data_IF_558892554992
#
_entry.id   IF_558892554992
#
_cell.length_a   1.000
_cell.length_b   1.000
_cell.length_c   1.000
_cell.angle_alpha   90.00
_cell.angle_beta   90.00
_cell.angle_gamma   90.00
#
_symmetry.space_group_name_H-M   'P 1'
#
loop_
_entity.id
_entity.type
_entity.pdbx_description
1 polymer ?
#
# COMPACT_ATOMS: atom_id res chain seq x y z
N UNK A 1 -2.57 71.52 -7.79
CA UNK A 1 -2.11 70.66 -9.15
C UNK A 1 -2.88 69.82 -9.29
N UNK A 2 -4.41 69.87 -9.54
CA UNK A 2 -5.44 68.50 -9.83
C UNK A 2 -5.02 68.07 -11.27
N UNK A 3 -4.29 67.01 -11.04
CA UNK A 3 -3.83 66.06 -12.08
C UNK A 3 -5.58 65.60 -12.56
N UNK A 4 -5.43 65.63 -13.93
CA UNK A 4 -6.42 65.33 -14.40
C UNK A 4 -6.89 63.78 -14.86
N UNK A 5 -7.53 62.92 -14.27
CA UNK A 5 -7.08 61.51 -14.72
C UNK A 5 -8.85 61.59 -15.46
N UNK A 6 -8.87 61.77 -17.01
CA UNK A 6 -9.78 61.90 -17.74
C UNK A 6 -8.84 61.39 -19.13
N UNK A 7 -8.55 60.14 -19.43
CA UNK A 7 -8.01 59.74 -20.86
C UNK A 7 -8.09 57.77 -20.12
N UNK A 8 -8.94 57.21 -20.23
CA UNK A 8 -9.45 55.81 -20.06
C UNK A 8 -10.31 55.22 -20.94
N UNK A 9 -9.98 55.18 -21.95
CA UNK A 9 -11.01 54.34 -22.81
C UNK A 9 -11.40 55.14 -23.47
N UNK A 10 -11.68 55.52 -24.78
CA UNK A 10 -12.88 56.15 -26.11
C UNK A 10 -14.19 55.63 -26.22
N UNK A 11 -15.42 56.27 -25.72
CA UNK A 11 -16.80 55.88 -25.74
C UNK A 11 -17.56 56.34 -24.97
N UNK A 12 -18.81 56.06 -25.30
CA UNK A 12 -19.79 56.39 -24.43
C UNK A 12 -19.79 55.65 -22.81
N UNK A 13 -20.66 55.67 -22.12
CA UNK A 13 -20.62 55.38 -21.03
C UNK A 13 -21.06 53.90 -21.19
N UNK A 14 -22.07 53.57 -21.76
CA UNK A 14 -22.24 52.09 -22.62
C UNK A 14 -21.30 51.52 -22.62
N UNK A 15 -20.67 52.07 -24.02
CA UNK A 15 -19.70 51.05 -24.79
C UNK A 15 -18.47 50.54 -23.63
N UNK A 16 -18.08 51.69 -22.51
CA UNK A 16 -17.16 51.26 -21.61
C UNK A 16 -17.94 49.95 -20.59
N UNK A 17 -18.84 49.79 -20.31
CA UNK A 17 -19.55 48.86 -19.41
C UNK A 17 -19.58 47.49 -20.36
N UNK A 18 -20.00 47.62 -21.43
CA UNK A 18 -19.92 46.53 -22.41
C UNK A 18 -18.49 46.33 -22.58
N UNK A 19 -17.33 47.00 -22.93
CA UNK A 19 -16.10 46.26 -22.97
C UNK A 19 -15.73 45.42 -21.43
N UNK A 20 -15.96 46.60 -20.45
CA UNK A 20 -15.73 45.56 -19.49
C UNK A 20 -16.04 44.28 -19.17
N UNK A 21 -17.69 43.98 -19.65
CA UNK A 21 -18.38 42.58 -19.40
C UNK A 21 -17.65 41.85 -20.33
N UNK A 22 -17.59 42.20 -21.58
CA UNK A 22 -16.58 41.40 -22.90
C UNK A 22 -15.53 40.73 -22.17
N UNK A 23 -14.14 41.74 -21.34
CA UNK A 23 -13.38 41.43 -20.85
C UNK A 23 -13.25 40.17 -19.68
N UNK A 24 -14.65 40.01 -19.68
CA UNK A 24 -14.59 39.01 -18.35
C UNK A 24 -14.89 37.83 -19.41
N UNK A 25 -14.01 36.67 -19.39
CA UNK A 25 -14.28 35.68 -20.46
C UNK A 25 -14.20 34.39 -19.57
N UNK A 26 -14.00 34.47 -18.26
CA UNK A 26 -14.35 33.31 -17.20
C UNK A 26 -15.62 32.70 -17.14
N UNK A 27 -16.80 33.70 -17.09
CA UNK A 27 -17.68 34.07 -16.69
C UNK A 27 -18.82 34.14 -17.96
N UNK A 28 -19.75 33.19 -18.59
CA UNK A 28 -20.92 33.42 -19.08
C UNK A 28 -21.91 34.92 -18.50
N UNK A 29 -21.81 36.21 -18.76
CA UNK A 29 -22.72 37.37 -18.22
C UNK A 29 -23.50 37.62 -19.16
N UNK A 30 -25.03 37.25 -18.83
CA UNK A 30 -25.83 38.07 -20.09
C UNK A 30 -27.01 38.35 -18.62
N UNK A 31 -27.86 39.28 -19.52
CA UNK A 31 -29.18 39.40 -18.89
C UNK A 31 -30.62 38.72 -19.82
N UNK A 32 -31.62 38.86 -18.88
CA UNK A 32 -32.65 38.29 -19.50
C UNK A 32 -33.69 39.34 -19.43
N UNK A 33 -34.87 39.41 -20.08
CA UNK A 33 -35.66 40.01 -19.72
C UNK A 33 -37.20 39.48 -18.48
N UNK A 34 -37.94 40.22 -18.36
CA UNK A 34 -38.70 39.59 -17.21
C UNK A 34 -39.47 38.27 -17.50
N UNK A 35 -39.42 37.70 -18.37
CA UNK A 35 -40.32 36.03 -19.28
C UNK A 35 -38.84 35.57 -19.50
N UNK A 36 -37.54 36.05 -19.29
CA UNK A 36 -36.49 35.09 -19.34
C UNK A 36 -36.01 34.84 -20.68
N UNK A 37 -36.52 35.84 -21.77
CA UNK A 37 -35.80 35.85 -22.75
C UNK A 37 -34.24 36.61 -22.65
N UNK A 38 -33.13 36.40 -23.54
CA UNK A 38 -31.70 36.37 -23.30
C UNK A 38 -31.90 38.27 -24.20
N UNK A 39 -31.53 38.99 -23.71
CA UNK A 39 -31.41 40.13 -23.74
C UNK A 39 -30.12 40.68 -23.93
N UNK A 40 -28.49 39.98 -23.85
CA UNK A 40 -27.49 40.70 -23.77
C UNK A 40 -26.71 39.49 -23.50
N UNK A 41 -26.05 39.24 -24.18
CA UNK A 41 -24.38 38.66 -23.90
C UNK A 41 -23.12 38.51 -24.66
N UNK A 42 -22.29 38.33 -23.30
CA UNK A 42 -21.02 38.63 -23.18
C UNK A 42 -20.09 37.51 -23.92
N UNK A 43 -18.74 38.22 -24.22
CA UNK A 43 -17.60 37.21 -24.84
C UNK A 43 -17.95 35.82 -24.45
N UNK A 44 -17.68 35.56 -22.67
CA UNK A 44 -17.49 34.66 -22.18
C UNK A 44 -18.42 33.94 -21.86
N UNK A 45 -19.56 33.88 -22.30
CA UNK A 45 -21.11 33.02 -22.45
C UNK A 45 -21.22 32.40 -23.76
N UNK A 46 -20.34 33.35 -25.03
CA UNK A 46 -20.48 32.78 -26.25
C UNK A 46 -19.06 31.78 -26.79
N UNK A 47 -18.08 31.71 -25.31
CA UNK A 47 -16.98 30.95 -25.16
C UNK A 47 -17.32 29.34 -25.02
N UNK A 48 -18.28 29.42 -23.59
CA UNK A 48 -18.51 28.30 -22.99
C UNK A 48 -19.93 27.84 -23.01
N UNK A 49 -20.58 28.45 -23.73
CA UNK A 49 -21.91 28.30 -23.93
C UNK A 49 -22.05 27.35 -25.70
N UNK A 50 -21.45 28.68 -26.43
CA UNK A 50 -20.80 27.75 -27.91
C UNK A 50 -22.01 28.36 -28.58
N UNK A 51 -22.85 29.59 -28.36
CA UNK A 51 -23.60 30.54 -29.13
C UNK A 51 -22.99 31.99 -29.12
N UNK A 52 -23.23 32.11 -30.43
CA UNK A 52 -22.92 33.66 -30.83
C UNK A 52 -24.05 34.27 -30.27
N UNK A 53 -24.06 35.96 -30.17
CA UNK A 53 -25.12 36.67 -29.84
C UNK A 53 -26.02 36.62 -30.33
N UNK A 54 -25.83 36.56 -31.80
CA UNK A 54 -27.24 36.62 -33.27
C UNK A 54 -27.77 35.14 -32.74
N UNK A 55 -27.10 34.44 -32.61
CA UNK A 55 -27.99 33.08 -32.46
C UNK A 55 -28.97 32.70 -31.31
N UNK A 56 -28.39 34.03 -29.98
CA UNK A 56 -28.82 33.61 -28.61
C UNK A 56 -30.01 34.50 -28.23
N UNK A 57 -29.77 35.93 -28.41
CA UNK A 57 -30.68 37.13 -28.21
C UNK A 57 -32.45 36.52 -28.97
N UNK A 58 -33.00 36.99 -27.93
CA UNK A 58 -34.41 36.63 -27.78
C UNK A 58 -34.90 34.96 -27.66
N UNK A 59 -33.78 34.11 -27.52
CA UNK A 59 -34.01 32.73 -26.94
C UNK A 59 -34.12 32.72 -25.53
N UNK A 60 -35.30 31.75 -25.35
CA UNK A 60 -35.32 31.25 -23.45
C UNK A 60 -34.21 30.81 -23.17
N UNK A 61 -33.64 30.99 -21.94
CA UNK A 61 -32.65 30.60 -21.06
C UNK A 61 -32.91 29.11 -20.68
N UNK A 62 -33.81 28.46 -20.47
CA UNK A 62 -34.15 27.02 -19.84
C UNK A 62 -33.72 26.36 -21.31
N UNK A 63 -33.45 26.64 -22.20
CA UNK A 63 -32.74 25.97 -23.30
C UNK A 63 -31.02 25.49 -22.69
N UNK A 64 -30.69 26.49 -21.69
CA UNK A 64 -29.21 25.75 -21.11
C UNK A 64 -28.98 24.87 -19.89
N UNK A 65 -30.73 24.13 -20.05
CA UNK A 65 -31.14 23.56 -18.82
C UNK A 65 -31.21 21.89 -19.45
N UNK A 66 -30.75 20.92 -18.57
CA UNK A 66 -31.18 20.05 -19.29
C UNK A 66 -32.49 19.52 -19.18
N UNK A 67 -32.82 17.98 -20.22
CA UNK A 67 -34.13 18.23 -20.55
C UNK A 67 -34.96 17.67 -18.95
N UNK A 68 -34.35 17.01 -18.33
CA UNK A 68 -34.62 16.54 -16.74
C UNK A 68 -35.01 18.17 -15.92
N UNK A 69 -34.33 18.83 -15.87
CA UNK A 69 -34.43 20.16 -15.10
C UNK A 69 -35.45 20.90 -15.99
N UNK A 70 -35.22 20.72 -17.40
CA UNK A 70 -36.94 21.77 -17.68
C UNK A 70 -38.19 20.79 -17.60
N UNK A 71 -38.15 19.49 -17.43
CA UNK A 71 -39.49 19.09 -17.16
C UNK A 71 -40.11 18.95 -15.42
N UNK A 72 -38.80 19.50 -14.56
CA UNK A 72 -38.83 19.84 -13.57
C UNK A 72 -39.64 21.18 -12.97
N UNK A 73 -39.36 21.69 -14.22
CA UNK A 73 -39.56 23.42 -13.64
C UNK A 73 -38.70 23.95 -13.31
N UNK A 74 -37.43 23.66 -13.28
CA UNK A 74 -36.41 24.40 -12.50
C UNK A 74 -36.15 25.92 -12.69
N UNK A 75 -36.30 25.87 -14.32
CA UNK A 75 -35.57 27.22 -14.88
C UNK A 75 -37.18 28.71 -14.36
N UNK A 76 -38.16 27.93 -14.43
CA UNK A 76 -39.17 28.56 -13.63
C UNK A 76 -39.29 29.02 -12.61
N UNK A 77 -38.77 27.64 -11.81
CA UNK A 77 -38.53 28.19 -10.08
C UNK A 77 -37.73 29.41 -10.07
N UNK A 78 -36.28 28.82 -10.76
CA UNK A 78 -35.07 29.72 -10.65
C UNK A 78 -35.49 31.73 -10.95
N UNK A 79 -36.20 31.84 -11.85
CA UNK A 79 -36.70 33.26 -12.07
C UNK A 79 -37.71 33.31 -11.15
N UNK A 80 -38.41 32.73 -10.60
CA UNK A 80 -40.00 33.07 -9.59
C UNK A 80 -38.78 33.34 -8.32
N UNK A 81 -37.89 32.99 -7.83
CA UNK A 81 -37.34 32.81 -6.71
C UNK A 81 -36.38 34.02 -6.72
N UNK A 82 -35.67 34.75 -7.56
CA UNK A 82 -34.66 35.48 -7.97
C UNK A 82 -36.11 36.69 -7.69
N UNK A 83 -37.15 36.92 -8.93
CA UNK A 83 -37.97 37.79 -8.39
C UNK A 83 -38.53 38.28 -7.12
N UNK A 84 -38.89 37.28 -6.59
CA UNK A 84 -39.23 37.48 -4.98
C UNK A 84 -38.20 37.68 -4.00
N UNK A 85 -37.23 36.92 -4.01
CA UNK A 85 -36.15 36.73 -2.75
C UNK A 85 -34.73 38.25 -3.58
N UNK A 86 -34.87 38.31 -4.86
CA UNK A 86 -34.05 39.14 -5.59
C UNK A 86 -32.77 38.36 -5.91
N UNK A 87 -32.92 37.49 -5.29
CA UNK A 87 -31.68 36.42 -6.14
C UNK A 87 -31.88 34.71 -6.07
N UNK A 88 -31.09 34.49 -6.72
CA UNK A 88 -31.34 32.67 -7.08
C UNK A 88 -29.71 32.25 -7.39
N UNK A 89 -29.50 31.08 -6.34
CA UNK A 89 -28.12 30.80 -6.44
C UNK A 89 -28.04 29.55 -6.79
N UNK A 90 -27.52 28.43 -7.09
CA UNK A 90 -27.62 27.05 -7.34
C UNK A 90 -26.46 26.50 -8.42
N UNK A 91 -25.71 25.55 -8.15
CA UNK A 91 -24.76 24.84 -9.00
C UNK A 91 -26.05 23.82 -9.27
N UNK A 92 -25.73 23.23 -10.74
CA UNK A 92 -26.45 22.23 -11.87
C UNK A 92 -25.51 22.24 -13.01
N UNK A 93 -26.05 21.05 -13.67
CA UNK A 93 -25.66 21.03 -14.89
C UNK A 93 -26.25 21.82 -15.88
N UNK A 94 -25.72 21.98 -16.77
CA UNK A 94 -25.99 22.84 -17.87
C UNK A 94 -25.96 22.07 -19.07
N UNK A 95 -26.75 22.71 -20.25
CA UNK A 95 -26.11 22.27 -21.98
C UNK A 95 -25.44 23.07 -22.76
N UNK A 96 -24.46 22.86 -23.67
CA UNK A 96 -24.08 24.22 -24.47
C UNK A 96 -24.55 23.42 -25.80
N UNK A 97 -24.47 24.33 -26.99
CA UNK A 97 -24.69 24.39 -27.70
C UNK A 97 -25.00 23.07 -28.54
N UNK A 98 -23.59 22.50 -28.69
CA UNK A 98 -23.13 21.08 -29.01
C UNK A 98 -23.96 19.60 -28.27
N UNK A 99 -24.73 20.24 -27.46
CA UNK A 99 -24.93 19.07 -26.61
C UNK A 99 -24.68 18.74 -25.11
N UNK A 100 -23.42 19.00 -25.42
CA UNK A 100 -22.60 18.62 -23.91
C UNK A 100 -22.70 19.25 -22.48
N UNK A 101 -22.60 18.28 -21.56
CA UNK A 101 -23.06 18.91 -20.29
C UNK A 101 -22.03 19.61 -19.49
N UNK A 102 -22.35 20.60 -18.66
CA UNK A 102 -21.01 20.93 -17.88
C UNK A 102 -21.94 21.20 -16.68
N UNK A 103 -21.10 21.27 -15.20
CA UNK A 103 -20.98 21.66 -13.87
C UNK A 103 -21.21 23.02 -13.85
N UNK A 104 -22.56 23.60 -13.59
CA UNK A 104 -22.28 25.26 -13.00
C UNK A 104 -22.22 25.83 -12.20
N UNK A 105 -21.92 26.85 -11.61
CA UNK A 105 -22.39 27.71 -10.14
C UNK A 105 -23.34 28.48 -11.53
N UNK A 106 -24.57 28.79 -10.86
CA UNK A 106 -25.11 29.94 -11.71
C UNK A 106 -26.01 30.96 -10.34
N UNK A 107 -25.74 32.26 -10.30
CA UNK A 107 -26.27 33.17 -10.26
C UNK A 107 -27.31 34.25 -11.31
N UNK A 108 -28.49 34.11 -10.54
CA UNK A 108 -29.20 35.12 -11.16
C UNK A 108 -30.06 36.16 -10.59
N UNK A 109 -29.68 37.30 -10.79
CA UNK A 109 -30.10 38.61 -9.66
C UNK A 109 -31.31 39.64 -10.64
N UNK A 110 -32.26 39.62 -9.44
CA UNK A 110 -33.57 40.39 -10.21
C UNK A 110 -33.27 41.92 -10.24
N UNK A 111 -33.12 42.67 -11.62
CA UNK A 111 -32.97 44.25 -11.80
C UNK A 111 -34.33 44.95 -11.89
N UNK A 112 -34.09 45.47 -10.84
CA UNK A 112 -35.51 46.63 -10.95
C UNK A 112 -34.66 48.17 -10.91
N UNK A 113 -36.37 49.10 -11.56
CA UNK A 113 -36.16 50.45 -11.81
C UNK A 113 -35.97 50.93 -10.46
N UNK A 114 -35.76 52.37 -10.68
CA UNK A 114 -35.77 53.14 -9.08
C UNK A 114 -37.00 53.22 -8.30
N UNK A 115 -38.10 52.60 -9.24
CA UNK A 115 -39.68 52.69 -8.61
C UNK A 115 -39.82 50.73 -8.01
N UNK A 116 -39.00 50.09 -8.03
CA UNK A 116 -38.82 48.73 -7.37
C UNK A 116 -39.68 47.53 -8.20
N UNK A 117 -39.80 48.64 -9.49
CA UNK A 117 -40.92 47.74 -10.86
C UNK A 117 -39.48 46.70 -11.19
N UNK A 118 -39.90 45.32 -11.89
CA UNK A 118 -39.08 44.22 -12.15
C UNK A 118 -38.98 44.77 -13.53
N UNK A 119 -37.36 44.98 -14.09
CA UNK A 119 -36.95 45.29 -15.63
C UNK A 119 -36.31 43.93 -16.10
N UNK A 120 -35.77 43.24 -15.34
CA UNK A 120 -35.13 41.81 -16.26
C UNK A 120 -33.93 41.13 -15.02
N UNK A 121 -33.43 40.40 -15.22
CA UNK A 121 -32.43 39.11 -14.73
C UNK A 121 -31.47 39.75 -15.43
N UNK A 122 -29.70 39.88 -14.41
CA UNK A 122 -28.83 39.71 -14.39
C UNK A 122 -28.67 38.04 -14.23
N UNK A 123 -28.08 37.48 -15.27
CA UNK A 123 -27.25 35.77 -14.99
C UNK A 123 -25.99 35.83 -15.28
N UNK A 124 -25.24 35.51 -14.14
CA UNK A 124 -24.36 35.17 -14.15
C UNK A 124 -23.65 33.33 -14.19
N UNK A 125 -23.08 33.16 -14.93
CA UNK A 125 -22.68 31.57 -15.07
C UNK A 125 -21.32 30.94 -14.95
N UNK A 126 -20.80 30.23 -13.79
CA UNK A 126 -19.02 29.80 -13.98
C UNK A 126 -19.28 28.73 -14.46
N UNK A 127 -18.33 28.07 -15.34
CA UNK A 127 -17.89 26.40 -15.32
C UNK A 127 -17.07 25.92 -14.43
N UNK A 128 -17.66 25.04 -13.90
CA UNK A 128 -16.98 24.20 -12.39
C UNK A 128 -16.60 22.81 -13.00
N UNK A 129 -16.78 22.26 -14.23
CA UNK A 129 -16.82 21.11 -14.85
C UNK A 129 -15.12 20.61 -14.22
N UNK A 130 -13.98 21.47 -14.58
CA UNK A 130 -12.88 20.99 -14.18
C UNK A 130 -12.60 20.47 -13.16
N UNK A 131 -13.15 21.53 -12.16
CA UNK A 131 -12.82 21.62 -10.75
C UNK A 131 -13.40 20.32 -10.18
N UNK A 132 -14.58 19.78 -10.85
CA UNK A 132 -15.62 18.74 -10.35
C UNK A 132 -14.84 17.55 -10.47
N UNK A 133 -14.64 16.99 -12.04
CA UNK A 133 -13.84 16.42 -12.53
C UNK A 133 -12.36 15.85 -11.68
N UNK A 134 -11.58 17.16 -11.16
CA UNK A 134 -10.39 16.81 -10.36
C UNK A 134 -10.53 16.66 -8.79
N UNK A 135 -11.88 16.71 -8.49
CA UNK A 135 -12.32 16.36 -7.37
C UNK A 135 -13.15 14.72 -7.28
N UNK A 136 -13.76 14.55 -8.10
CA UNK A 136 -14.01 13.25 -8.46
C UNK A 136 -12.67 12.43 -8.97
N UNK A 137 -11.83 12.79 -9.37
CA UNK A 137 -10.44 11.81 -9.79
C UNK A 137 -9.69 11.75 -8.47
N UNK A 138 -9.82 12.44 -7.87
CA UNK A 138 -8.74 12.48 -6.36
C UNK A 138 -9.15 11.33 -5.55
N UNK A 139 -11.06 11.70 -5.40
CA UNK A 139 -11.64 10.81 -4.61
C UNK A 139 -11.70 9.15 -5.16
N UNK A 140 -11.64 9.24 -6.43
CA UNK A 140 -11.79 7.91 -6.82
C UNK A 140 -10.29 7.08 -6.67
N UNK A 141 -9.42 7.85 -6.66
CA UNK A 141 -7.75 7.75 -6.30
C UNK A 141 -7.69 7.07 -5.18
N UNK A 142 -7.94 7.73 -4.31
CA UNK A 142 -7.87 7.79 -2.84
C UNK A 142 -8.62 6.05 -2.12
N UNK A 143 -9.93 6.24 -2.77
CA UNK A 143 -10.46 5.13 -2.52
C UNK A 143 -10.16 3.86 -3.40
N UNK A 144 -9.84 3.80 -4.35
CA UNK A 144 -8.76 2.28 -5.17
C UNK A 144 -7.57 2.56 -4.04
N UNK A 145 -7.10 3.34 -3.73
CA UNK A 145 -5.37 3.05 -3.03
C UNK A 145 -6.12 2.01 -1.44
N UNK A 146 -7.08 2.78 -1.18
CA UNK A 146 -7.52 2.39 0.35
C UNK A 146 -8.24 0.57 0.18
N UNK A 147 -8.60 0.96 -0.67
CA UNK A 147 -9.08 -0.75 -1.02
C UNK A 147 -8.28 -1.42 -1.55
N UNK A 148 -6.98 -0.92 -2.23
CA UNK A 148 -5.85 -1.59 -2.51
C UNK A 148 -5.00 -2.72 -1.26
N UNK A 149 -4.42 -1.47 -0.29
CA UNK A 149 -4.18 -1.55 0.77
C UNK A 149 -5.16 -2.36 2.07
N UNK A 150 -6.54 -2.14 1.90
CA UNK A 150 -7.99 -3.31 2.66
C UNK A 150 -7.37 -4.43 2.38
N UNK A 151 -7.12 -4.81 0.84
CA UNK A 151 -7.10 -6.48 0.31
C UNK A 151 -5.97 -7.14 0.68
N UNK A 152 -4.55 -6.74 1.21
CA UNK A 152 -3.56 -6.88 1.76
C UNK A 152 -3.75 -7.48 2.89
N UNK A 153 -4.33 -8.91 3.33
CA UNK A 153 -4.59 -9.32 4.44
C UNK A 153 -3.16 -10.10 4.84
N UNK A 154 -2.50 -10.43 4.43
CA UNK A 154 -0.97 -11.15 5.07
C UNK A 154 0.33 -10.31 5.09
N UNK A 155 -0.29 -8.98 5.54
CA UNK A 155 0.63 -8.15 6.05
C UNK A 155 -0.20 -7.08 6.58
N UNK A 156 0.28 -6.88 7.88
CA UNK A 156 -0.56 -5.42 8.80
C UNK A 156 0.50 -4.35 8.35
N UNK A 157 -0.43 -3.87 7.60
CA UNK A 157 0.35 -2.32 7.05
C UNK A 157 -0.89 -1.16 8.02
N UNK A 158 0.38 0.12 8.38
CA UNK A 158 -0.33 1.20 8.92
C UNK A 158 0.32 2.17 9.39
N UNK A 159 0.13 2.84 9.36
CA UNK A 159 0.99 4.37 9.35
C UNK A 159 0.96 4.39 11.05
N UNK A 160 1.80 5.43 11.17
CA UNK A 160 2.19 5.87 12.35
C UNK A 160 2.53 7.42 12.42
N UNK A 161 1.90 8.63 13.28
CA UNK A 161 2.61 9.77 13.65
C UNK A 161 3.77 9.94 13.70
N UNK A 162 4.25 11.09 14.00
CA UNK A 162 5.75 11.28 14.44
C UNK A 162 6.00 10.86 16.20
N UNK A 163 4.99 10.84 16.77
CA UNK A 163 5.50 10.20 18.06
C UNK A 163 5.01 8.59 17.93
N UNK A 164 4.61 8.17 16.93
CA UNK A 164 4.74 6.97 17.36
C UNK A 164 3.34 6.47 17.33
N UNK A 165 1.75 7.21 17.27
CA UNK A 165 0.79 6.19 17.47
C UNK A 165 0.12 6.60 16.41
N UNK A 166 -0.71 5.40 15.98
CA UNK A 166 -1.14 4.30 14.84
C UNK A 166 -1.90 5.57 14.68
N UNK A 167 -2.44 5.92 13.24
CA UNK A 167 -3.11 6.83 12.25
C UNK A 167 -3.41 6.23 11.23
N UNK A 168 -3.20 5.00 11.13
CA UNK A 168 -3.98 4.02 9.86
C UNK A 168 -4.47 2.65 10.51
N UNK A 169 -5.28 1.88 9.89
CA UNK A 169 -5.54 -0.07 9.89
C UNK A 169 -5.99 -0.58 8.85
N UNK A 170 -5.19 -1.84 8.41
CA UNK A 170 -5.59 -2.25 7.51
C UNK A 170 -6.23 -3.46 7.74
N UNK A 171 -7.25 -4.47 7.24
CA UNK A 171 -7.26 -5.70 7.50
C UNK A 171 -6.43 -6.41 7.93
N UNK A 172 -5.41 -6.58 7.23
CA UNK A 172 -3.99 -7.35 8.03
C UNK A 172 -3.59 -7.21 8.83
N UNK A 173 -3.37 -6.26 9.14
CA UNK A 173 -3.46 -5.44 11.02
C UNK A 173 -4.25 -5.63 11.72
N UNK A 174 -5.32 -6.10 11.67
CA UNK A 174 -6.40 -6.73 12.43
C UNK A 174 -6.48 -7.92 12.13
N UNK A 175 -6.78 -8.74 11.48
CA UNK A 175 -6.01 -10.03 11.32
C UNK A 175 -4.95 -10.91 11.88
N UNK A 176 -3.57 -9.78 12.04
CA UNK A 176 -2.47 -10.24 11.92
C UNK A 176 -2.75 -10.08 14.21
N UNK A 177 -3.01 -8.75 14.25
CA UNK A 177 -2.54 -8.08 15.75
C UNK A 177 -4.07 -8.38 16.45
N UNK A 178 -5.27 -8.59 16.04
CA UNK A 178 -6.57 -8.46 16.50
C UNK A 178 -7.16 -7.85 17.47
N UNK A 179 -6.50 -6.56 16.81
CA UNK A 179 -7.32 -4.97 17.28
C UNK A 179 -8.63 -4.89 16.25
N UNK A 180 -9.16 -3.43 16.75
CA UNK A 180 -10.35 -3.51 15.92
C UNK A 180 -10.07 -1.50 15.88
N UNK A 181 -9.95 -1.01 14.22
CA UNK A 181 -9.55 0.13 13.89
C UNK A 181 -9.71 1.19 15.24
N UNK A 182 -10.24 1.38 15.50
CA UNK A 182 -11.15 2.06 16.79
C UNK A 182 -10.52 1.82 18.19
N UNK A 183 -10.38 0.56 18.27
CA UNK A 183 -9.22 0.09 19.53
C UNK A 183 -7.91 0.48 19.73
N UNK A 184 -7.30 1.23 18.56
CA UNK A 184 -5.68 0.98 18.30
C UNK A 184 -5.58 2.59 17.61
N UNK A 185 -6.20 3.51 16.65
CA UNK A 185 -6.27 4.18 16.24
C UNK A 185 -6.05 5.41 17.12
N UNK A 186 -4.94 6.19 17.40
CA UNK A 186 -4.49 7.11 17.95
C UNK A 186 -3.14 6.09 19.34
N UNK A 187 -3.25 5.04 19.54
CA UNK A 187 -2.56 4.52 20.75
C UNK A 187 -1.25 3.88 20.04
N UNK A 188 0.01 4.18 20.84
CA UNK A 188 1.54 4.21 20.65
C UNK A 188 1.61 2.54 20.18
N UNK A 189 2.49 2.35 19.39
CA UNK A 189 2.86 1.27 18.65
C UNK A 189 3.33 0.34 19.32
N UNK A 190 3.98 0.87 20.47
CA UNK A 190 4.85 0.01 21.54
C UNK A 190 4.00 -0.97 22.63
N UNK A 191 3.10 -0.89 22.09
CA UNK A 191 1.93 -2.34 22.45
C UNK A 191 1.76 -3.72 22.37
N UNK A 192 2.64 -3.11 20.61
CA UNK A 192 2.79 -4.94 20.24
C UNK A 192 4.36 -5.16 20.20
N UNK A 193 5.03 -4.44 20.88
CA UNK A 193 6.29 -5.18 21.61
C UNK A 193 6.46 -5.98 22.92
N UNK A 194 6.90 -7.18 23.14
CA UNK A 194 7.03 -7.82 24.91
C UNK A 194 7.72 -6.53 25.62
N UNK A 195 7.44 -6.78 26.97
CA UNK A 195 7.56 -6.17 27.77
C UNK A 195 9.32 -6.00 28.00
N UNK A 196 9.72 -6.74 27.77
CA UNK A 196 11.63 -6.60 28.01
C UNK A 196 12.15 -5.96 26.65
N UNK A 197 11.31 -6.00 25.75
CA UNK A 197 11.64 -5.06 24.46
C UNK A 197 11.38 -3.51 24.52
N UNK A 198 10.09 -3.53 25.34
CA UNK A 198 9.87 -2.06 25.92
C UNK A 198 11.17 -1.49 27.08
N UNK A 199 11.31 -2.18 28.22
CA UNK A 199 12.10 -2.17 28.67
C UNK A 199 13.35 -1.50 28.44
N UNK A 200 13.87 -2.55 27.12
CA UNK A 200 15.28 -2.43 26.66
C UNK A 200 14.66 -0.60 25.79
N UNK A 201 13.67 0.08 25.33
CA UNK A 201 13.56 0.98 24.33
C UNK A 201 13.59 0.79 23.35
N UNK A 202 13.60 -0.23 22.62
CA UNK A 202 13.42 -1.06 21.27
C UNK A 202 12.14 -0.05 20.44
N UNK A 203 11.31 0.40 21.27
CA UNK A 203 10.07 1.24 19.96
C UNK A 203 10.77 2.76 19.99
N UNK A 204 11.74 2.71 20.46
CA UNK A 204 11.98 4.31 20.07
C UNK A 204 13.06 4.57 19.66
N UNK A 205 14.19 3.33 19.79
CA UNK A 205 15.19 3.01 19.24
C UNK A 205 14.89 3.02 17.17
N UNK A 206 13.89 2.24 17.08
CA UNK A 206 13.44 1.76 15.86
C UNK A 206 13.05 2.66 15.05
N UNK A 207 12.35 3.72 15.47
CA UNK A 207 11.93 5.04 14.76
C UNK A 207 12.32 5.93 14.60
N UNK A 208 13.75 6.17 15.77
CA UNK A 208 15.05 7.23 15.82
C UNK A 208 15.90 6.74 14.70
N UNK A 209 16.42 5.17 14.61
CA UNK A 209 16.63 5.15 13.06
C UNK A 209 15.94 4.87 11.85
N UNK A 210 14.90 4.69 11.97
CA UNK A 210 13.80 4.85 10.71
C UNK A 210 14.05 6.81 10.42
N UNK A 211 13.38 7.47 11.36
CA UNK A 211 13.74 8.81 10.43
C UNK A 211 15.20 9.41 10.34
N UNK A 212 16.29 8.93 11.02
CA UNK A 212 17.97 9.14 10.40
C UNK A 212 17.98 8.49 9.20
N UNK A 213 17.76 6.80 9.21
CA UNK A 213 18.58 6.39 8.22
C UNK A 213 17.70 6.32 6.88
N UNK A 214 16.07 6.32 6.77
CA UNK A 214 15.12 6.40 6.17
C UNK A 214 14.19 5.17 6.52
N UNK A 215 15.03 4.08 7.27
CA UNK A 215 14.22 2.47 6.90
C UNK A 215 14.69 1.89 8.45
N UNK A 216 13.90 1.44 8.89
CA UNK A 216 14.48 0.25 10.02
C UNK A 216 13.96 -0.76 9.90
N UNK A 217 14.59 -2.06 9.85
CA UNK A 217 14.16 -3.37 9.38
C UNK A 217 14.81 -4.10 10.37
N UNK A 218 13.90 -5.03 11.11
CA UNK A 218 14.51 -6.21 12.29
C UNK A 218 12.99 -7.32 12.36
N UNK A 219 13.77 -8.46 12.53
CA UNK A 219 12.67 -9.76 13.24
C UNK A 219 12.77 -9.60 14.17
N UNK A 220 11.64 -10.24 15.20
CA UNK A 220 11.57 -10.23 16.68
C UNK A 220 9.95 -10.69 17.29
N UNK A 221 10.26 -10.78 18.19
CA UNK A 221 8.57 -11.13 18.89
C UNK A 221 7.96 -10.01 18.87
N UNK A 222 6.30 -10.23 18.78
CA UNK A 222 5.39 -9.12 18.99
C UNK A 222 4.11 -9.86 19.47
N UNK A 223 3.42 -8.67 20.37
CA UNK A 223 2.26 -9.55 21.16
C UNK A 223 1.21 -9.06 20.35
N UNK A 224 0.17 -10.24 20.07
CA UNK A 224 -1.52 -9.57 19.70
C UNK A 224 -1.98 -9.21 21.23
N UNK A 225 -3.01 -8.85 20.86
CA UNK A 225 -4.61 -8.10 21.54
C UNK A 225 -4.81 -9.47 22.95
N UNK A 226 -5.09 -10.51 22.53
CA UNK A 226 -4.99 -11.58 23.09
C UNK A 226 -4.11 -12.03 24.11
N UNK A 227 -2.80 -11.25 23.93
CA UNK A 227 -1.41 -11.71 24.81
C UNK A 227 -0.43 -12.73 24.31
N UNK A 228 -0.42 -13.13 22.58
CA UNK A 228 0.29 -14.48 22.33
C UNK A 228 1.02 -13.92 21.12
N UNK A 229 2.47 -14.64 21.36
CA UNK A 229 3.51 -13.72 20.91
C UNK A 229 3.34 -14.45 19.57
N UNK A 230 4.02 -13.70 18.64
CA UNK A 230 4.05 -14.19 17.03
C UNK A 230 5.98 -13.64 16.57
N UNK A 231 6.53 -14.36 15.71
CA UNK A 231 7.72 -13.52 15.30
C UNK A 231 7.63 -12.90 14.21
N UNK A 232 8.04 -12.41 14.20
CA UNK A 232 7.49 -10.90 12.91
C UNK A 232 8.46 -10.32 12.27
N UNK A 233 8.31 -10.33 11.05
CA UNK A 233 9.33 -9.23 10.21
C UNK A 233 8.02 -8.42 10.20
N UNK A 234 9.45 -6.84 10.41
CA UNK A 234 9.24 -5.51 10.55
C UNK A 234 10.13 -4.42 9.87
N UNK A 235 9.36 -4.10 9.25
CA UNK A 235 9.91 -2.86 8.57
C UNK A 235 9.02 -1.37 8.62
N UNK A 236 9.94 -0.05 9.31
CA UNK A 236 9.34 1.09 9.63
C UNK A 236 9.98 1.98 8.58
N UNK A 237 9.11 2.28 7.66
CA UNK A 237 10.30 3.94 6.64
C UNK A 237 9.58 5.28 7.29
N UNK A 238 10.49 5.70 7.76
CA UNK A 238 10.62 7.64 7.42
C UNK A 238 9.52 7.95 6.37
N UNK A 239 8.74 8.73 6.17
CA UNK A 239 7.97 9.71 5.55
C UNK A 239 7.78 10.55 5.78
N UNK A 240 8.48 12.03 4.91
CA UNK A 240 9.06 13.13 4.67
C UNK A 240 7.63 13.76 3.74
N UNK A 241 7.35 15.01 4.04
CA UNK A 241 7.16 16.08 3.21
C UNK A 241 7.79 16.78 2.04
N UNK A 242 6.98 17.61 1.44
CA UNK A 242 8.50 17.90 0.28
C UNK A 242 9.81 18.78 0.53
N UNK A 243 9.21 19.69 1.73
CA UNK A 243 10.20 20.67 2.75
C UNK A 243 10.90 20.18 3.84
N UNK A 244 10.61 18.52 3.50
CA UNK A 244 11.83 17.60 4.32
C UNK A 244 11.18 17.84 5.84
N UNK A 245 9.86 18.17 6.15
CA UNK A 245 9.63 17.39 7.38
C UNK A 245 9.29 16.31 7.56
N UNK A 246 9.56 15.61 8.43
CA UNK A 246 8.77 14.33 8.94
C UNK A 246 7.42 14.11 9.61
N UNK A 247 6.36 13.85 8.36
CA UNK A 247 5.02 13.64 8.45
C UNK A 247 4.83 12.18 9.51
N UNK A 248 5.69 11.47 9.50
CA UNK A 248 5.42 9.72 10.31
C UNK A 248 6.22 8.93 9.80
N UNK A 249 5.59 7.67 9.71
CA UNK A 249 6.05 6.75 9.35
C UNK A 249 5.37 5.82 8.67
N UNK A 250 5.01 5.20 7.57
CA UNK A 250 5.09 3.13 7.49
C UNK A 250 5.08 2.01 7.47
N UNK A 251 4.65 1.67 8.72
CA UNK A 251 4.55 0.46 9.31
C UNK A 251 4.39 -1.01 8.46
N UNK A 252 4.93 -1.76 8.00
CA UNK A 252 4.32 -3.20 7.79
C UNK A 252 5.32 -3.94 8.17
N UNK A 253 4.44 -5.03 9.16
CA UNK A 253 4.46 -6.32 9.90
C UNK A 253 4.05 -7.37 9.17
N UNK A 254 4.87 -8.31 8.91
CA UNK A 254 4.30 -9.87 8.63
C UNK A 254 4.88 -10.87 9.64
N UNK A 255 3.72 -11.46 9.71
CA UNK A 255 3.86 -12.97 10.72
C UNK A 255 4.73 -13.90 10.28
N UNK A 256 5.91 -14.44 10.75
CA UNK A 256 6.45 -15.51 9.60
C UNK A 256 6.59 -16.33 10.81
N UNK A 257 5.46 -16.81 11.80
CA UNK A 257 5.92 -18.09 12.74
C UNK A 257 5.98 -19.12 12.30
N UNK A 258 4.93 -19.78 11.41
CA UNK A 258 4.80 -20.78 10.60
C UNK A 258 5.93 -20.79 10.16
N UNK A 259 6.55 -19.81 9.03
CA UNK A 259 7.48 -20.66 8.04
C UNK A 259 8.80 -20.78 8.82
N UNK A 260 8.80 -19.87 9.84
CA UNK A 260 10.27 -20.15 11.13
C UNK A 260 9.99 -21.69 11.42
N UNK A 261 8.86 -22.26 12.21
CA UNK A 261 8.72 -23.55 12.65
C UNK A 261 8.65 -24.27 11.76
N UNK A 262 8.46 -23.93 10.44
CA UNK A 262 8.76 -25.29 9.12
C UNK A 262 9.80 -25.19 8.97
N UNK A 263 10.83 -23.98 8.74
CA UNK A 263 12.26 -24.21 8.45
C UNK A 263 13.02 -25.34 9.88
N UNK A 264 12.73 -25.02 11.00
CA UNK A 264 13.71 -25.18 12.21
C UNK A 264 13.03 -26.86 12.19
N UNK A 265 11.94 -27.36 11.84
CA UNK A 265 11.49 -28.96 11.58
C UNK A 265 12.36 -29.42 10.39
N UNK A 266 12.30 -28.55 9.45
CA UNK A 266 12.95 -29.67 8.66
C UNK A 266 14.40 -29.77 8.70
N UNK A 267 15.06 -28.31 8.88
CA UNK A 267 16.85 -28.41 9.83
C UNK A 267 16.64 -29.56 10.58
N UNK A 268 15.73 -30.00 11.51
CA UNK A 268 15.83 -30.87 12.44
C UNK A 268 15.81 -32.09 11.66
N UNK A 269 14.84 -32.74 10.83
CA UNK A 269 14.72 -33.92 10.14
C UNK A 269 15.81 -33.74 9.39
N UNK A 270 16.51 -32.93 8.84
CA UNK A 270 17.87 -33.70 8.25
C UNK A 270 19.15 -33.79 9.17
N UNK A 271 19.09 -33.57 9.85
CA UNK A 271 19.95 -33.60 10.81
C UNK A 271 19.79 -35.21 11.87
N UNK A 272 18.50 -35.34 11.82
CA UNK A 272 18.27 -36.81 12.31
C UNK A 272 18.40 -37.73 10.89
N UNK A 273 17.96 -37.35 9.85
CA UNK A 273 18.34 -38.09 8.56
C UNK A 273 19.51 -38.95 8.18
N UNK A 274 20.60 -37.43 8.73
CA UNK A 274 22.16 -37.48 8.40
C UNK A 274 22.58 -38.66 9.63
N UNK A 275 22.10 -38.45 10.89
CA UNK A 275 22.61 -39.06 12.26
C UNK A 275 22.57 -40.65 11.84
N UNK A 276 21.04 -40.89 11.12
CA UNK A 276 20.68 -42.19 10.60
C UNK A 276 21.27 -42.83 9.72
N UNK A 277 21.63 -41.91 8.90
CA UNK A 277 22.70 -42.43 7.54
C UNK A 277 23.85 -42.92 7.95
N UNK A 278 24.47 -41.81 8.80
CA UNK A 278 26.00 -42.13 9.60
C UNK A 278 26.12 -43.53 10.36
N UNK A 279 25.25 -43.71 10.92
CA UNK A 279 24.50 -45.00 11.91
C UNK A 279 24.52 -45.93 11.01
N UNK A 280 23.93 -45.89 9.88
CA UNK A 280 24.00 -46.88 9.22
C UNK A 280 24.88 -47.45 8.29
N UNK A 281 25.71 -46.70 7.84
CA UNK A 281 27.18 -47.09 7.25
C UNK A 281 28.39 -47.16 8.05
N UNK A 282 28.10 -47.23 9.46
CA UNK A 282 28.96 -47.74 10.75
C UNK A 282 28.47 -49.30 11.07
N UNK A 283 27.57 -49.35 10.73
CA UNK A 283 26.85 -50.38 11.08
C UNK A 283 27.06 -51.48 9.66
N UNK A 284 26.96 -51.25 8.82
CA UNK A 284 27.29 -51.88 7.37
C UNK A 284 29.11 -52.13 7.64
N UNK A 285 29.55 -51.07 7.86
CA UNK A 285 31.18 -51.04 8.29
C UNK A 285 31.84 -52.23 9.30
N UNK A 286 30.70 -52.07 10.05
CA UNK A 286 30.91 -52.90 11.47
C UNK A 286 30.98 -54.37 11.15
N UNK A 287 29.56 -55.02 10.56
CA UNK A 287 29.49 -56.41 10.16
C UNK A 287 30.36 -57.12 9.06
N UNK A 288 30.55 -56.07 8.10
CA UNK A 288 31.41 -56.30 6.77
C UNK A 288 32.82 -56.75 7.47
N UNK A 289 33.35 -55.89 8.50
CA UNK A 289 34.49 -55.57 8.87
C UNK A 289 34.92 -57.12 10.07
N UNK A 290 33.71 -57.59 11.18
CA UNK A 290 33.82 -58.74 11.95
C UNK A 290 33.63 -60.15 11.15
N UNK A 291 33.28 -60.04 10.00
CA UNK A 291 32.99 -61.48 9.08
C UNK A 291 34.73 -60.79 8.91
N UNK A 292 34.92 -59.93 8.30
CA UNK A 292 36.64 -60.42 7.84
C UNK A 292 37.27 -60.95 8.62
N UNK A 293 37.32 -60.12 10.03
CA UNK A 293 38.06 -60.37 11.50
C UNK A 293 38.13 -62.03 11.60
N UNK A 294 37.00 -62.53 11.39
CA UNK A 294 36.64 -64.23 11.98
C UNK A 294 37.12 -64.91 11.05
N UNK A 295 37.49 -64.45 9.77
CA UNK A 295 37.68 -65.11 8.65
C UNK A 295 39.44 -65.35 9.00
N UNK A 296 40.29 -63.56 8.72
CA UNK A 296 41.33 -64.05 9.47
C UNK A 296 41.85 -64.99 10.65
N UNK A 297 40.91 -64.86 11.74
CA UNK A 297 41.02 -65.60 13.05
C UNK A 297 41.13 -67.02 12.75
N UNK A 298 39.86 -67.51 12.07
CA UNK A 298 39.84 -68.97 11.69
C UNK A 298 41.39 -69.68 10.63
N UNK A 299 41.89 -68.75 9.45
CA UNK A 299 42.74 -69.19 9.32
C UNK A 299 43.56 -69.01 10.20
N UNK A 300 43.98 -68.46 10.83
CA UNK A 300 44.87 -67.95 11.75
C UNK A 300 44.86 -69.44 13.27
N UNK A 301 43.68 -70.00 13.81
CA UNK A 301 43.74 -70.66 14.67
C UNK A 301 43.64 -72.38 13.31
N UNK A 302 43.33 -72.50 12.31
CA UNK A 302 43.24 -73.44 11.54
C UNK A 302 44.65 -74.43 11.37
N UNK A 303 45.47 -72.82 10.84
CA UNK A 303 47.31 -73.15 10.68
C UNK A 303 47.93 -73.28 11.80
N UNK A 304 46.99 -73.23 13.17
CA UNK A 304 48.04 -73.51 14.56
C UNK A 304 47.36 -74.66 14.92
N UNK A 305 46.37 -75.08 14.64
CA UNK A 305 45.83 -76.66 14.96
C UNK A 305 46.65 -77.57 14.14
N UNK A 306 46.69 -77.46 13.34
CA UNK A 306 47.47 -78.36 12.08
C UNK A 306 48.88 -78.63 12.09
N UNK A 307 49.52 -77.12 12.58
CA UNK A 307 50.95 -77.19 13.20
C UNK A 307 51.02 -77.91 14.22
N UNK A 308 50.35 -78.07 15.29
CA UNK A 308 50.25 -78.60 16.28
C UNK A 308 50.38 -79.93 16.55
N UNK A 309 48.97 -80.67 15.61
CA UNK A 309 49.24 -82.10 14.83
C UNK A 309 50.31 -82.36 14.17
N UNK A 310 50.90 -82.20 13.65
CA UNK A 310 52.08 -81.99 13.08
C UNK A 310 53.47 -82.24 13.32
N UNK A 311 53.56 -81.44 14.46
CA UNK A 311 54.70 -81.65 15.42
C UNK A 311 54.86 -82.59 16.73
N UNK A 312 53.27 -82.87 16.64
CA UNK A 312 53.47 -84.31 17.76
C UNK A 312 53.52 -85.57 16.81
N UNK A 313 53.96 -85.25 15.89
CA UNK A 313 54.05 -86.71 14.49
C UNK A 313 55.21 -86.22 14.22
N UNK A 314 56.15 -85.29 14.73
CA UNK A 314 57.92 -85.05 13.89
C UNK A 314 58.08 -84.41 12.39
N UNK A 315 56.77 -83.76 12.11
CA UNK A 315 56.88 -83.41 10.97
C UNK A 315 57.21 -81.82 10.87
N UNK A 316 57.62 -81.49 9.87
CA UNK A 316 57.83 -80.07 9.63
C UNK A 316 56.70 -79.13 9.91
N UNK A 317 56.90 -77.61 10.82
CA UNK A 317 55.20 -76.81 11.10
C UNK A 317 55.81 -75.29 10.46
N UNK A 318 56.84 -75.42 9.97
CA UNK A 318 57.43 -74.07 9.55
C UNK A 318 56.10 -72.82 8.72
N UNK A 319 56.37 -73.32 7.79
CA UNK A 319 54.90 -72.98 6.88
C UNK A 319 53.67 -72.79 7.34
N UNK A 320 53.19 -73.46 8.28
CA UNK A 320 51.86 -73.15 9.18
C UNK A 320 51.78 -72.15 10.23
N UNK A 321 52.95 -71.87 10.65
CA UNK A 321 53.53 -70.83 12.00
C UNK A 321 53.38 -69.47 11.03
N UNK A 322 54.10 -69.59 9.57
CA UNK A 322 54.17 -68.43 9.21
C UNK A 322 52.96 -67.71 8.35
N UNK A 323 52.13 -69.13 7.97
CA UNK A 323 50.83 -68.66 7.52
C UNK A 323 50.19 -67.80 8.86
N UNK A 324 49.81 -68.55 9.91
CA UNK A 324 49.33 -67.98 10.97
C UNK A 324 49.85 -66.30 11.58
N UNK A 325 51.30 -66.05 11.43
CA UNK A 325 51.72 -64.97 11.76
C UNK A 325 50.73 -63.99 10.96
N UNK A 326 51.14 -64.25 9.47
CA UNK A 326 50.63 -63.54 8.55
C UNK A 326 49.27 -62.77 8.91
N UNK A 327 48.35 -64.34 9.16
CA UNK A 327 47.48 -63.95 9.45
C UNK A 327 46.32 -63.02 10.06
N UNK A 328 47.69 -63.15 11.40
CA UNK A 328 47.89 -62.55 12.83
C UNK A 328 47.90 -60.60 12.00
N UNK A 329 49.20 -60.77 11.12
CA UNK A 329 49.52 -59.02 10.79
C UNK A 329 48.86 -58.78 9.89
N UNK A 330 47.42 -59.36 9.04
CA UNK A 330 46.63 -59.00 8.51
C UNK A 330 45.18 -58.18 9.06
N UNK A 331 45.36 -59.31 10.51
CA UNK A 331 44.23 -58.75 11.21
C UNK A 331 44.58 -57.44 12.17
N UNK A 332 45.68 -57.35 12.20
CA UNK A 332 46.28 -56.22 12.82
C UNK A 332 46.11 -55.34 12.41
N UNK A 333 46.43 -54.68 10.88
CA UNK A 333 46.15 -54.05 9.88
C UNK A 333 44.82 -53.42 9.72
N UNK A 334 43.77 -54.80 9.67
CA UNK A 334 42.11 -54.05 9.86
C UNK A 334 41.81 -53.43 10.78
N UNK A 335 42.51 -53.55 11.86
CA UNK A 335 41.88 -53.01 13.46
C UNK A 335 42.60 -51.86 13.32
N UNK A 336 44.00 -51.54 13.21
CA UNK A 336 44.72 -50.17 12.74
C UNK A 336 43.73 -49.33 11.55
N UNK A 337 43.52 -49.52 10.69
CA UNK A 337 42.40 -48.97 9.45
C UNK A 337 40.97 -48.51 9.83
N UNK A 338 40.09 -49.44 10.96
CA UNK A 338 38.69 -49.08 11.42
C UNK A 338 39.10 -48.04 12.62
N UNK A 339 40.35 -47.84 13.28
CA UNK A 339 40.33 -46.78 14.40
C UNK A 339 40.39 -45.45 13.56
N UNK A 340 41.70 -45.81 12.46
CA UNK A 340 41.88 -44.13 11.49
C UNK A 340 40.63 -43.46 11.42
N UNK A 341 39.13 -44.37 10.74
CA UNK A 341 38.49 -44.10 10.66
C UNK A 341 37.14 -43.85 11.60
N UNK A 342 36.99 -44.27 12.47
CA UNK A 342 36.82 -43.93 13.56
C UNK A 342 36.69 -42.61 14.80
N UNK A 343 38.21 -42.31 14.05
CA UNK A 343 38.36 -40.62 14.26
C UNK A 343 37.94 -39.39 13.58
#
# INVERSE_FOLDING_TARGET
>A
MTANVTALLPGSVDDRYRTLVDAITDYAIYMLDTRGYVSSWNAGANRFKGYTEAEILGEHFSRFYTPEDQAAGVPARALGTAETEGRFEAEGWRVRKDGTRFWAHVVIDAIRDPHGQLIGFAKITRDLSERKIAEEVLKRSEEQFRLLVQGVTDYAIYMLDPEGNVSSWNAGAERIKGYLPEEIIGQHFSRFYTQEDRANGLPVTALSIAAKEGRFEKEGWRVRKDGTRFWANVIIDAIYSDDGTLIGFAKITRDVTEKRQAQETLERAQQELFQAQKMEAVGQLTGGVAHDFNNLLMAVLGSLEIARKRALAGQPVIDLIDNAIQGAKRGASLTQRLLAFSR
#
